data_IF_505657003584
#
_entry.id   IF_505657003584
#
_cell.length_a   1.000
_cell.length_b   1.000
_cell.length_c   1.000
_cell.angle_alpha   90.00
_cell.angle_beta   90.00
_cell.angle_gamma   90.00
#
_symmetry.space_group_name_H-M   'P 1'
#
loop_
_entity.id
_entity.type
_entity.pdbx_description
1 polymer ?
#
# COMPACT_ATOMS: atom_id res chain seq x y z
N UNK A 1 -16.18 -14.40 -8.63
CA UNK A 1 -16.41 -13.45 -7.80
C UNK A 1 -16.05 -14.40 -6.78
N UNK A 2 -15.05 -13.67 -5.67
CA UNK A 2 -15.27 -14.66 -4.15
C UNK A 2 -15.87 -14.06 -3.59
N UNK A 3 -16.74 -14.52 -2.39
CA UNK A 3 -17.82 -14.02 -1.73
C UNK A 3 -16.92 -13.01 -0.17
N UNK A 4 -15.50 -12.53 -0.74
CA UNK A 4 -15.40 -11.62 0.42
C UNK A 4 -15.67 -10.64 0.65
N UNK A 5 -15.32 -10.09 1.58
CA UNK A 5 -15.75 -8.61 1.72
C UNK A 5 -14.45 -7.68 2.18
N UNK A 6 -14.69 -6.59 1.57
CA UNK A 6 -13.17 -6.05 2.23
C UNK A 6 -13.78 -4.25 2.73
N UNK A 7 -13.37 -4.09 4.04
CA UNK A 7 -13.41 -2.34 4.24
C UNK A 7 -11.79 -2.02 3.89
N UNK A 8 -11.61 -1.07 3.14
CA UNK A 8 -10.21 -0.06 3.24
C UNK A 8 -10.51 1.56 4.61
N UNK A 9 -9.23 1.32 5.90
CA UNK A 9 -9.50 2.61 6.32
C UNK A 9 -7.94 3.26 5.96
N UNK A 10 -8.57 4.31 5.59
CA UNK A 10 -6.90 5.07 5.40
C UNK A 10 -7.32 5.29 3.93
N UNK A 11 -8.14 5.49 3.47
CA UNK A 11 -8.16 4.49 1.75
C UNK A 11 -7.22 4.96 1.00
N UNK A 12 -7.54 6.42 1.25
CA UNK A 12 -6.57 7.52 0.62
C UNK A 12 -6.95 7.39 -1.48
N UNK A 13 -6.05 7.35 -2.04
CA UNK A 13 -6.97 7.40 -3.31
C UNK A 13 -7.43 5.76 -4.12
N UNK A 14 -7.56 4.88 -3.38
CA UNK A 14 -8.39 3.70 -2.94
C UNK A 14 -7.00 2.55 -3.80
N UNK A 15 -5.62 2.57 -3.18
CA UNK A 15 -4.85 1.81 -3.57
C UNK A 15 -4.73 0.11 -3.57
N UNK A 16 -5.47 -0.12 -1.79
CA UNK A 16 -5.88 -1.63 -1.45
C UNK A 16 -7.26 -1.62 -1.98
N UNK A 17 -8.16 -0.91 -2.34
CA UNK A 17 -9.59 -1.14 -2.97
C UNK A 17 -9.35 -1.52 -4.07
N UNK A 18 -8.53 -1.17 -5.25
CA UNK A 18 -8.08 -1.79 -6.73
C UNK A 18 -7.87 -3.24 -6.40
N UNK A 19 -6.95 -3.18 -5.67
CA UNK A 19 -5.80 -4.30 -6.11
C UNK A 19 -7.32 -5.35 -5.22
N UNK A 20 -7.82 -5.26 -4.32
CA UNK A 20 -8.89 -6.08 -3.78
C UNK A 20 -10.11 -6.31 -4.57
N UNK A 21 -10.36 -5.68 -5.56
CA UNK A 21 -11.45 -5.64 -6.38
C UNK A 21 -10.91 -6.39 -7.95
N UNK A 22 -9.77 -6.30 -8.05
CA UNK A 22 -9.32 -7.03 -9.03
C UNK A 22 -8.53 -8.54 -8.58
N UNK A 23 -8.31 -8.91 -6.91
CA UNK A 23 -8.56 -10.32 -6.80
C UNK A 23 -9.79 -10.50 -6.66
N UNK A 24 -11.02 -9.97 -6.81
CA UNK A 24 -12.47 -10.35 -7.24
C UNK A 24 -13.03 -10.34 -5.59
N UNK A 25 -12.55 -9.58 -4.75
CA UNK A 25 -13.06 -9.23 -3.39
C UNK A 25 -13.78 -8.58 -3.76
N UNK A 26 -15.34 -7.70 -3.24
CA UNK A 26 -15.99 -6.54 -2.92
C UNK A 26 -15.69 -6.18 -1.67
N UNK A 27 -15.31 -4.60 -2.23
CA UNK A 27 -14.92 -4.13 -1.40
C UNK A 27 -16.30 -3.21 -1.18
N UNK A 28 -16.85 -2.85 0.34
CA UNK A 28 -17.72 -2.73 0.97
C UNK A 28 -17.97 -1.01 1.13
N UNK A 29 -16.90 -1.05 1.99
CA UNK A 29 -16.49 0.35 2.50
C UNK A 29 -15.65 1.26 2.21
N UNK A 30 -15.36 2.22 2.66
CA UNK A 30 -13.62 3.15 2.59
C UNK A 30 -13.95 4.09 3.82
N UNK A 31 -12.74 4.67 4.36
CA UNK A 31 -12.67 5.48 5.20
C UNK A 31 -11.74 6.22 5.17
N UNK A 32 -11.76 7.65 4.72
CA UNK A 32 -11.03 8.89 4.31
C UNK A 32 -11.08 9.93 4.76
N UNK A 33 -10.49 10.75 5.24
CA UNK A 33 -10.69 12.22 5.87
C UNK A 33 -10.81 13.48 4.91
N UNK A 34 -9.88 13.11 3.74
CA UNK A 34 -8.77 14.04 2.88
C UNK A 34 -10.26 14.33 1.97
N UNK A 35 -10.29 15.70 1.84
CA UNK A 35 -11.74 15.80 0.54
C UNK A 35 -11.61 15.42 -0.39
N UNK A 36 -9.80 15.30 -0.94
CA UNK A 36 -9.58 15.66 -2.40
C UNK A 36 -9.15 14.00 -2.57
N UNK A 37 -8.99 13.55 -1.60
CA UNK A 37 -8.77 11.63 -1.97
C UNK A 37 -10.22 10.65 -1.49
N UNK A 38 -11.13 11.37 -1.16
CA UNK A 38 -12.87 11.24 -1.25
C UNK A 38 -13.26 11.63 -2.48
N UNK A 39 -12.80 12.56 -3.19
CA UNK A 39 -13.53 12.99 -4.73
C UNK A 39 -12.86 11.65 -5.85
N UNK A 40 -11.59 11.31 -5.77
CA UNK A 40 -11.46 9.75 -6.26
C UNK A 40 -11.74 8.85 -5.58
N UNK A 41 -12.17 8.76 -4.61
CA UNK A 41 -13.08 7.30 -4.00
C UNK A 41 -14.34 7.39 -4.62
N UNK A 42 -15.19 8.72 -4.60
CA UNK A 42 -16.43 8.39 -5.19
C UNK A 42 -16.61 8.32 -6.68
N UNK A 43 -15.39 8.60 -7.43
CA UNK A 43 -15.28 8.23 -8.75
C UNK A 43 -15.18 6.93 -9.23
N UNK A 44 -13.91 6.15 -8.72
CA UNK A 44 -13.70 5.50 -8.57
C UNK A 44 -14.41 4.24 -8.30
N UNK A 45 -15.24 4.05 -7.45
CA UNK A 45 -15.73 3.22 -6.77
C UNK A 45 -16.99 3.67 -6.10
N UNK A 46 -18.26 4.30 -6.83
CA UNK A 46 -19.42 4.65 -6.82
C UNK A 46 -20.38 4.09 -5.76
N UNK A 47 -20.13 2.71 -5.39
CA UNK A 47 -21.26 1.62 -4.71
C UNK A 47 -20.54 1.55 -3.63
N UNK A 48 -19.56 1.97 -3.20
CA UNK A 48 -18.83 1.87 -2.19
C UNK A 48 -19.08 2.92 -0.98
N UNK A 49 -19.30 2.45 0.23
CA UNK A 49 -19.96 3.43 1.11
C UNK A 49 -18.78 4.23 1.50
N UNK A 50 -18.57 5.27 1.72
CA UNK A 50 -17.62 6.40 2.55
C UNK A 50 -18.06 7.04 3.39
N UNK A 51 -17.51 6.19 4.12
CA UNK A 51 -17.12 7.25 5.44
C UNK A 51 -15.99 8.15 5.66
N UNK A 52 -16.22 9.40 6.43
CA UNK A 52 -15.40 10.06 6.94
C UNK A 52 -14.19 9.86 8.01
N UNK A 53 -14.54 10.08 9.27
CA UNK A 53 -13.81 10.22 10.26
C UNK A 53 -13.63 8.50 11.06
N UNK A 54 -12.38 8.06 10.67
CA UNK A 54 -12.35 6.61 11.10
C UNK A 54 -12.65 6.04 12.92
N UNK A 55 -12.58 7.50 13.49
CA UNK A 55 -13.19 7.65 15.16
C UNK A 55 -14.25 7.42 15.17
N UNK A 56 -15.40 7.54 14.12
CA UNK A 56 -16.84 7.69 14.47
C UNK A 56 -17.74 6.14 13.76
N UNK A 57 -16.52 5.60 13.34
CA UNK A 57 -16.89 4.64 12.24
C UNK A 57 -17.28 3.13 13.93
N UNK A 58 -18.37 2.35 13.49
CA UNK A 58 -18.38 1.26 14.05
C UNK A 58 -18.33 -0.05 13.44
N UNK A 59 -18.17 -0.97 13.89
CA UNK A 59 -18.64 -2.77 13.08
C UNK A 59 -19.94 -2.68 12.78
N UNK A 60 -21.21 -1.75 13.58
CA UNK A 60 -22.15 -2.13 13.07
C UNK A 60 -22.55 -1.25 11.78
N UNK A 61 -21.99 -0.67 11.50
CA UNK A 61 -21.95 0.64 10.56
C UNK A 61 -21.23 -0.12 9.35
N UNK A 62 -20.22 -0.54 9.37
CA UNK A 62 -19.36 -1.52 8.65
C UNK A 62 -20.57 -2.39 8.22
N UNK A 63 -20.72 -3.58 8.94
CA UNK A 63 -21.59 -4.42 8.89
C UNK A 63 -23.16 -4.04 8.09
N UNK A 64 -23.87 -2.49 8.04
CA UNK A 64 -24.37 -1.97 7.54
C UNK A 64 -24.50 -1.98 6.07
N UNK A 65 -22.81 -1.87 6.15
CA UNK A 65 -22.51 -1.05 4.31
C UNK A 65 -22.18 -2.39 3.75
N UNK A 66 -22.54 -3.65 4.30
CA UNK A 66 -22.71 -5.09 3.72
C UNK A 66 -21.07 -5.59 4.12
N UNK A 67 -20.77 -5.23 4.99
CA UNK A 67 -19.12 -6.44 5.71
C UNK A 67 -19.74 -7.62 5.86
N UNK A 68 -18.92 -8.53 6.14
CA UNK A 68 -18.87 -10.01 6.28
C UNK A 68 -17.95 -10.21 7.11
N UNK A 69 -17.97 -10.11 8.46
CA UNK A 69 -16.80 -10.14 9.12
C UNK A 69 -15.62 -11.55 9.32
N UNK A 70 -16.58 -12.60 8.90
CA UNK A 70 -16.21 -14.20 8.77
C UNK A 70 -15.89 -13.96 7.58
N UNK A 71 -16.02 -13.79 6.83
CA UNK A 71 -15.54 -13.12 5.37
C UNK A 71 -14.77 -12.01 4.53
N UNK A 72 -14.30 -11.28 5.96
CA UNK A 72 -14.12 -9.69 5.88
C UNK A 72 -12.81 -10.04 6.21
N UNK A 73 -11.89 -8.83 5.12
CA UNK A 73 -10.74 -8.49 4.95
C UNK A 73 -10.78 -6.49 6.00
N UNK A 74 -9.93 -6.84 6.65
CA UNK A 74 -9.95 -4.53 6.93
C UNK A 74 -8.65 -4.58 6.53
N UNK A 75 -8.46 -4.12 5.65
CA UNK A 75 -6.75 -3.21 5.60
C UNK A 75 -6.46 -1.57 5.71
N UNK A 76 -5.41 -1.61 6.55
CA UNK A 76 -5.07 -0.53 6.57
C UNK A 76 -3.86 0.27 6.28
N UNK A 77 -3.42 1.24 5.40
CA UNK A 77 -1.98 2.23 5.22
C UNK A 77 -2.15 3.37 6.87
N UNK A 78 -2.13 3.08 7.64
CA UNK A 78 -2.47 4.46 8.97
C UNK A 78 -1.47 5.08 8.61
N UNK A 79 -1.13 6.54 8.92
CA UNK A 79 -0.67 7.26 9.56
C UNK A 79 0.39 7.21 10.11
N UNK A 80 1.67 7.17 10.18
CA UNK A 80 3.23 6.95 10.63
C UNK A 80 3.83 8.17 11.58
N UNK A 81 3.14 9.83 10.94
CA UNK A 81 3.68 10.91 11.01
C UNK A 81 3.57 11.54 12.74
N UNK A 82 3.27 10.47 13.74
CA UNK A 82 3.16 11.06 15.13
C UNK A 82 4.74 10.89 15.18
N UNK A 83 5.51 10.01 14.71
CA UNK A 83 7.02 9.92 15.98
C UNK A 83 8.59 9.69 15.29
N UNK A 84 8.16 10.94 14.38
CA UNK A 84 10.26 10.94 13.74
C UNK A 84 10.18 12.61 14.30
N UNK A 85 11.12 12.96 15.57
CA UNK A 85 12.27 13.09 15.15
C UNK A 85 12.31 15.22 15.52
N UNK A 86 11.14 15.55 15.12
CA UNK A 86 10.72 17.24 15.72
C UNK A 86 9.57 17.43 16.33
N UNK A 87 10.28 17.69 18.57
CA UNK A 87 9.39 18.43 19.05
C UNK A 87 8.02 17.90 19.48
N UNK A 88 7.96 16.95 19.67
CA UNK A 88 7.65 16.25 21.23
C UNK A 88 7.82 14.89 21.44
N UNK A 89 8.30 14.56 22.66
CA UNK A 89 8.87 13.39 23.26
C UNK A 89 7.45 12.58 23.36
N UNK A 90 6.57 12.28 22.60
CA UNK A 90 5.61 11.15 22.60
C UNK A 90 5.51 10.71 21.02
N UNK A 91 6.44 9.24 21.38
CA UNK A 91 6.34 8.59 20.56
C UNK A 91 5.05 7.54 21.01
N UNK A 92 5.05 6.47 20.37
CA UNK A 92 3.75 5.57 20.82
C UNK A 92 4.45 4.78 21.94
N UNK A 93 4.91 5.52 22.98
CA UNK A 93 5.34 4.86 24.55
C UNK A 93 3.70 5.15 25.37
N UNK A 94 3.20 5.92 24.50
CA UNK A 94 1.02 5.75 25.33
C UNK A 94 0.67 4.47 24.24
N UNK A 95 0.50 3.87 24.64
CA UNK A 95 -0.41 2.95 23.88
C UNK A 95 -1.49 3.40 23.72
N UNK A 96 -2.28 4.46 23.65
CA UNK A 96 -3.49 4.94 23.22
C UNK A 96 -3.54 6.38 22.50
N UNK A 97 -2.36 6.16 21.93
CA UNK A 97 -1.94 7.72 21.11
C UNK A 97 -2.16 7.27 19.43
N UNK A 98 -2.56 7.50 18.59
CA UNK A 98 -2.31 7.97 17.04
C UNK A 98 -3.75 6.71 16.89
N UNK A 99 -4.03 6.89 15.56
CA UNK A 99 -5.10 6.01 14.88
C UNK A 99 -4.79 4.55 14.60
N UNK A 100 -3.44 3.64 14.82
CA UNK A 100 -3.61 2.81 14.82
C UNK A 100 -4.74 2.13 16.19
N UNK A 101 -4.86 3.33 17.10
CA UNK A 101 -6.24 1.81 18.25
C UNK A 101 -7.21 2.04 17.74
N UNK A 102 -7.88 2.69 16.28
CA UNK A 102 -8.67 2.52 15.79
C UNK A 102 -8.65 1.96 15.34
N UNK A 103 -7.77 1.22 14.35
CA UNK A 103 -7.88 0.34 13.55
C UNK A 103 -8.12 -1.10 14.33
N UNK A 104 -7.31 -1.18 16.04
CA UNK A 104 -7.48 -2.47 16.47
C UNK A 104 -8.85 -2.43 17.20
N UNK A 105 -9.63 -0.96 17.52
CA UNK A 105 -10.94 -1.10 17.59
C UNK A 105 -12.07 -1.76 16.70
N UNK A 106 -11.54 -1.25 15.86
CA UNK A 106 -12.30 -2.03 14.19
C UNK A 106 -12.02 -3.24 14.22
N UNK A 107 -10.80 -3.74 14.13
CA UNK A 107 -10.89 -5.02 14.44
C UNK A 107 -11.31 -5.83 15.05
N UNK A 108 -11.84 -5.57 16.56
CA UNK A 108 -12.06 -6.07 17.79
C UNK A 108 -13.69 -6.17 17.81
N UNK A 109 -14.67 -4.90 17.14
CA UNK A 109 -15.80 -4.61 17.20
C UNK A 109 -16.71 -5.19 15.88
N UNK A 110 -16.27 -5.45 14.99
CA UNK A 110 -16.06 -6.29 13.78
C UNK A 110 -15.85 -8.40 13.94
N UNK A 111 -14.81 -8.48 14.68
CA UNK A 111 -14.55 -9.71 14.65
C UNK A 111 -13.95 -10.58 13.05
N UNK A 112 -12.89 -9.20 11.72
CA UNK A 112 -12.60 -9.45 10.89
C UNK A 112 -11.60 -10.50 10.80
N UNK A 113 -12.21 -11.66 9.69
CA UNK A 113 -11.23 -12.93 9.63
C UNK A 113 -10.05 -12.22 9.37
N UNK A 114 -9.72 -11.42 8.48
CA UNK A 114 -8.53 -11.25 7.98
C UNK A 114 -7.96 -9.48 8.28
N UNK A 115 -6.76 -9.29 8.40
CA UNK A 115 -6.05 -7.80 8.52
C UNK A 115 -5.03 -7.60 7.07
N UNK A 116 -4.93 -6.65 6.62
CA UNK A 116 -3.49 -6.32 5.72
C UNK A 116 -3.77 -4.42 6.59
N UNK A 117 -2.40 -4.72 7.01
CA UNK A 117 -1.22 -3.60 7.15
C UNK A 117 -0.40 -3.13 6.34
N UNK A 118 -0.20 -1.63 6.33
CA UNK A 118 1.07 -1.30 5.22
C UNK A 118 1.98 0.11 6.32
N UNK A 119 2.83 -0.16 6.10
CA UNK A 119 3.40 1.44 6.55
C UNK A 119 4.83 1.06 6.33
N UNK A 120 5.29 2.26 6.59
CA UNK A 120 7.20 3.02 6.09
C UNK A 120 8.02 1.59 6.72
N UNK A 121 9.29 1.33 6.25
CA UNK A 121 9.78 0.49 6.79
C UNK A 121 10.78 1.34 8.14
N UNK A 122 10.75 2.45 8.42
CA UNK A 122 10.62 3.62 9.89
C UNK A 122 9.98 2.65 11.07
N UNK A 123 8.81 2.37 10.84
CA UNK A 123 8.43 1.39 11.97
C UNK A 123 9.06 0.28 12.50
N UNK A 124 10.10 0.00 11.97
CA UNK A 124 10.84 -1.20 12.32
C UNK A 124 11.77 -0.76 13.44
N UNK A 125 11.92 0.65 13.59
CA UNK A 125 13.04 1.30 14.50
C UNK A 125 13.00 1.81 15.14
N UNK A 126 11.68 3.35 14.68
CA UNK A 126 10.97 4.03 16.09
C UNK A 126 11.12 3.66 17.08
N UNK A 127 11.41 4.51 18.67
CA UNK A 127 11.80 3.66 19.89
C UNK A 127 11.94 2.77 19.79
N UNK A 128 13.25 2.56 19.00
CA UNK A 128 14.09 1.26 19.22
C UNK A 128 13.41 -0.28 18.99
N UNK A 129 11.77 0.24 17.95
CA UNK A 129 11.11 -1.30 17.75
C UNK A 129 9.76 -1.48 18.43
N UNK A 130 9.37 -0.64 19.62
CA UNK A 130 8.54 -0.57 20.42
C UNK A 130 7.29 -0.67 19.99
N UNK A 131 7.41 0.48 18.87
CA UNK A 131 6.41 0.94 18.31
C UNK A 131 5.76 0.00 17.77
N UNK A 132 6.15 -1.10 16.95
CA UNK A 132 6.10 -2.10 16.34
C UNK A 132 5.96 -3.04 16.97
N UNK A 133 6.34 -3.34 18.09
CA UNK A 133 6.14 -4.64 19.25
C UNK A 133 4.38 -4.09 19.48
N UNK A 134 4.16 -3.16 19.68
CA UNK A 134 2.54 -2.84 20.15
C UNK A 134 2.12 -3.22 19.20
N UNK A 135 2.31 -3.31 17.96
CA UNK A 135 1.20 -3.56 16.93
C UNK A 135 0.97 -5.19 16.65
N UNK A 136 1.93 -5.57 16.84
CA UNK A 136 2.37 -7.12 17.03
C UNK A 136 1.50 -7.61 18.23
N UNK A 137 1.85 -7.15 19.47
CA UNK A 137 1.12 -7.20 20.89
C UNK A 137 -0.49 -7.18 20.92
N UNK A 138 -0.91 -6.40 19.98
CA UNK A 138 -2.11 -5.97 20.26
C UNK A 138 -3.10 -6.62 18.80
N UNK A 139 -2.24 -6.95 17.67
CA UNK A 139 -2.92 -8.50 16.72
C UNK A 139 -3.04 -9.32 17.99
N UNK A 140 -2.24 -10.03 18.59
CA UNK A 140 -2.01 -10.94 19.43
C UNK A 140 -3.01 -11.44 20.79
N UNK A 141 -3.63 -10.09 21.15
CA UNK A 141 -4.41 -9.70 21.62
C UNK A 141 -5.82 -9.80 21.40
N UNK A 142 -5.81 -9.96 20.12
CA UNK A 142 -7.15 -10.31 19.30
C UNK A 142 -7.36 -11.11 18.45
N UNK A 143 -6.29 -12.56 19.28
CA UNK A 143 -6.35 -13.55 18.66
C UNK A 143 -6.43 -13.81 17.56
N UNK A 144 -5.21 -12.88 16.53
CA UNK A 144 -4.82 -12.79 15.73
C UNK A 144 -3.54 -13.75 15.26
N UNK A 145 -3.86 -14.63 14.98
CA UNK A 145 -2.09 -15.01 13.80
C UNK A 145 -1.62 -14.05 13.18
N UNK A 146 0.26 -13.72 13.11
CA UNK A 146 0.08 -12.82 12.30
C UNK A 146 1.88 -13.26 11.54
N UNK A 147 1.72 -12.25 10.15
CA UNK A 147 2.89 -12.78 9.68
C UNK A 147 3.48 -11.04 8.96
N UNK A 148 4.61 -10.85 9.24
CA UNK A 148 5.19 -9.22 8.57
C UNK A 148 5.87 -9.93 7.49
N UNK A 149 6.74 -8.52 6.68
CA UNK A 149 7.47 -8.60 5.42
C UNK A 149 7.20 -7.40 4.79
N UNK A 150 9.10 -7.07 4.77
CA UNK A 150 9.72 -5.82 3.92
C UNK A 150 9.35 -6.00 2.44
N UNK A 151 8.21 -5.76 1.48
CA UNK A 151 8.16 -5.36 0.02
C UNK A 151 8.94 -4.92 -0.40
N UNK A 152 9.30 -4.60 -1.78
CA UNK A 152 10.01 -4.15 -2.49
C UNK A 152 9.11 -3.73 -3.59
N UNK A 153 8.35 -2.35 -4.09
CA UNK A 153 7.62 -2.33 -5.22
C UNK A 153 8.24 -2.59 -6.81
N UNK A 154 9.35 -2.71 -6.77
CA UNK A 154 10.41 -2.94 -8.15
C UNK A 154 10.47 -4.92 -8.25
N UNK A 155 10.21 -5.61 -7.26
CA UNK A 155 9.57 -6.92 -7.32
C UNK A 155 8.47 -7.17 -8.23
N UNK A 156 7.74 -6.41 -8.22
CA UNK A 156 6.34 -6.14 -8.64
C UNK A 156 5.65 -5.27 -10.00
N UNK A 157 6.69 -5.30 -10.98
CA UNK A 157 6.45 -4.53 -11.92
C UNK A 157 6.49 -2.89 -12.22
N UNK A 158 6.65 -2.56 -10.69
CA UNK A 158 6.51 -1.11 -10.58
C UNK A 158 8.08 -0.43 -10.83
N UNK A 159 8.64 0.29 -11.48
CA UNK A 159 10.35 0.33 -11.44
C UNK A 159 10.48 2.01 -10.53
N UNK A 160 10.03 1.57 -9.35
CA UNK A 160 10.38 2.81 -8.16
C UNK A 160 10.51 2.04 -7.13
N UNK A 161 11.74 2.07 -6.64
CA UNK A 161 12.59 1.98 -5.58
C UNK A 161 11.87 2.09 -4.29
N UNK A 162 10.74 1.57 -3.74
CA UNK A 162 9.62 1.70 -2.50
C UNK A 162 9.55 0.32 -1.55
N UNK A 163 10.27 0.73 -0.76
CA UNK A 163 9.82 -0.49 0.26
C UNK A 163 9.18 -0.03 1.17
N UNK A 164 8.32 -0.95 1.90
CA UNK A 164 7.07 -0.96 2.69
C UNK A 164 7.58 -2.27 3.55
N UNK A 165 6.48 -2.61 4.81
CA UNK A 165 6.40 -3.40 5.48
C UNK A 165 4.83 -3.63 5.68
N UNK A 166 4.69 -4.49 5.20
CA UNK A 166 2.98 -5.32 5.10
C UNK A 166 3.45 -6.26 6.13
N UNK A 167 1.75 -6.16 6.98
CA UNK A 167 1.42 -7.03 7.86
C UNK A 167 -0.08 -7.72 8.04
N UNK A 168 0.35 -8.97 7.60
CA UNK A 168 -0.84 -9.73 7.30
C UNK A 168 -1.65 -10.69 8.83
N UNK A 169 -3.08 -10.39 9.27
CA UNK A 169 -3.53 -10.86 10.10
C UNK A 169 -4.74 -12.04 9.91
N UNK A 170 -4.48 -12.49 10.63
CA UNK A 170 -5.95 -13.70 10.43
C UNK A 170 -6.58 -14.02 11.89
N UNK A 171 -7.43 -14.19 12.18
CA UNK A 171 -8.39 -14.15 13.27
C UNK A 171 -8.08 -16.02 13.96
N UNK A 172 -8.00 -16.14 14.78
CA UNK A 172 -8.30 -17.92 15.14
C UNK A 172 -6.71 -18.04 15.55
N UNK A 173 -5.77 -16.89 16.11
CA UNK A 173 -4.39 -17.43 16.12
C UNK A 173 -3.59 -18.06 16.04
N UNK A 174 -3.94 -18.67 14.21
CA UNK A 174 -2.89 -19.75 13.34
C UNK A 174 -2.74 -18.69 12.71
N UNK A 175 -1.20 -18.85 12.70
CA UNK A 175 -0.31 -17.63 12.13
C UNK A 175 0.13 -18.45 10.25
N UNK A 176 -0.55 -20.01 10.29
CA UNK A 176 -0.14 -20.55 8.90
C UNK A 176 -0.37 -19.44 7.98
N UNK A 177 -1.91 -19.54 7.64
CA UNK A 177 -2.14 -18.53 7.18
C UNK A 177 -1.85 -17.22 6.56
N UNK A 178 -1.51 -16.39 7.22
CA UNK A 178 -0.59 -15.16 7.19
C UNK A 178 1.07 -15.36 6.85
N UNK A 179 1.48 -16.80 7.13
CA UNK A 179 3.10 -17.46 6.51
C UNK A 179 2.82 -17.57 5.11
N UNK A 180 1.61 -18.46 4.80
CA UNK A 180 1.54 -18.40 3.48
C UNK A 180 1.02 -17.53 2.66
N UNK A 181 0.23 -16.41 2.80
CA UNK A 181 0.72 -15.18 2.30
C UNK A 181 1.40 -14.73 1.68
N UNK A 182 2.54 -13.96 2.85
CA UNK A 182 3.64 -13.85 2.96
C UNK A 182 5.08 -14.49 2.34
N UNK A 183 5.49 -15.34 3.01
CA UNK A 183 6.62 -16.01 2.84
C UNK A 183 6.85 -17.43 2.14
N UNK A 184 5.57 -18.32 1.81
CA UNK A 184 5.91 -19.03 1.03
C UNK A 184 6.37 -18.79 -0.63
N UNK A 185 7.38 -19.32 -1.08
CA UNK A 185 7.52 -19.11 -2.23
C UNK A 185 6.29 -19.74 -3.11
N UNK A 186 5.90 -18.92 -4.62
CA UNK A 186 5.39 -19.97 -5.60
C UNK A 186 6.17 -20.87 -5.83
N UNK A 187 6.09 -21.65 -5.35
CA UNK A 187 6.89 -23.19 -5.96
C UNK A 187 6.60 -23.05 -7.32
N UNK A 188 6.91 -23.10 -8.57
CA UNK A 188 6.87 -23.03 -9.73
C UNK A 188 7.60 -24.36 -10.01
N UNK A 189 6.31 -25.69 -10.02
CA UNK A 189 6.96 -26.97 -10.20
C UNK A 189 7.89 -27.25 -11.46
N UNK A 190 8.82 -27.59 -11.25
CA UNK A 190 10.30 -27.48 -11.98
C UNK A 190 10.38 -28.43 -13.24
N UNK A 191 9.40 -27.15 -14.21
CA UNK A 191 9.75 -27.69 -15.69
C UNK A 191 10.96 -26.72 -16.16
N UNK A 192 11.79 -26.75 -15.96
CA UNK A 192 12.80 -25.84 -16.96
C UNK A 192 12.91 -25.89 -18.38
N UNK A 193 11.78 -25.97 -18.83
CA UNK A 193 12.31 -25.97 -20.29
C UNK A 193 13.56 -25.21 -20.95
N UNK A 194 14.26 -25.69 -21.54
CA UNK A 194 15.49 -25.05 -22.13
C UNK A 194 15.13 -24.55 -23.07
N UNK A 195 14.96 -22.73 -23.19
CA UNK A 195 14.78 -22.09 -24.47
C UNK A 195 15.06 -20.75 -23.96
N UNK A 196 15.92 -20.15 -24.97
CA UNK A 196 16.32 -18.86 -25.47
C UNK A 196 15.30 -17.86 -25.81
N UNK A 197 15.43 -16.77 -25.29
CA UNK A 197 14.91 -15.77 -26.16
C UNK A 197 14.55 -14.56 -25.12
N UNK A 198 14.91 -13.36 -24.59
CA UNK A 198 14.92 -12.43 -24.52
C UNK A 198 13.90 -11.75 -23.10
N UNK A 199 14.48 -11.75 -21.98
CA UNK A 199 12.95 -10.76 -21.17
C UNK A 199 12.42 -9.75 -21.89
N UNK A 200 11.39 -9.37 -21.96
CA UNK A 200 10.65 -8.50 -21.89
C UNK A 200 11.52 -7.04 -20.97
N UNK A 201 12.53 -6.52 -21.94
CA UNK A 201 12.37 -5.13 -21.51
C UNK A 201 11.38 -4.16 -20.40
N UNK A 202 11.58 -3.69 -19.35
CA UNK A 202 10.93 -2.74 -18.53
C UNK A 202 10.45 -1.60 -20.02
N UNK A 203 9.29 -1.21 -19.30
CA UNK A 203 8.47 -0.09 -20.14
C UNK A 203 9.56 1.08 -19.89
N UNK A 204 10.56 1.51 -20.79
CA UNK A 204 11.18 2.84 -20.60
C UNK A 204 9.78 3.92 -20.53
N UNK A 205 10.11 4.89 -19.45
CA UNK A 205 9.50 6.22 -19.59
C UNK A 205 9.55 6.72 -21.00
N UNK A 206 8.53 6.35 -22.06
CA UNK A 206 8.64 7.03 -22.94
C UNK A 206 7.89 8.61 -22.74
N UNK A 207 9.24 9.88 -22.94
CA UNK A 207 8.43 10.83 -22.98
C UNK A 207 8.01 10.84 -24.27
N UNK A 208 6.26 12.31 -24.38
CA UNK A 208 5.80 12.06 -25.58
C UNK A 208 6.56 13.54 -26.14
N UNK A 209 7.10 13.48 -27.61
CA UNK A 209 7.47 14.74 -27.93
C UNK A 209 8.44 14.80 -28.40
N UNK A 210 8.70 14.69 -29.98
CA UNK A 210 9.70 15.19 -31.25
C UNK A 210 10.90 14.47 -31.39
N UNK A 211 11.09 13.43 -32.18
CA UNK A 211 12.09 13.84 -32.94
C UNK A 211 13.25 13.40 -33.30
N UNK A 212 14.16 12.83 -34.34
CA UNK A 212 15.36 12.11 -34.72
C UNK A 212 15.98 11.81 -34.16
N UNK A 213 16.65 10.42 -34.87
CA UNK A 213 17.06 9.03 -34.43
C UNK A 213 18.53 9.67 -34.28
N UNK A 214 18.77 10.30 -32.89
CA UNK A 214 20.25 10.86 -32.57
C UNK A 214 20.13 10.35 -30.61
N UNK A 215 20.37 9.30 -30.48
CA UNK A 215 21.19 8.84 -29.17
C UNK A 215 19.76 8.92 -28.35
N UNK A 216 19.43 7.58 -28.08
CA UNK A 216 17.90 7.70 -26.78
C UNK A 216 18.47 7.61 -25.60
N UNK A 217 18.09 8.87 -25.44
CA UNK A 217 18.15 9.32 -23.90
C UNK A 217 17.93 8.44 -23.05
N UNK A 218 17.96 7.77 -22.31
CA UNK A 218 17.82 7.20 -21.00
C UNK A 218 17.59 8.26 -19.54
N UNK A 219 16.66 7.89 -19.25
CA UNK A 219 16.22 8.79 -17.58
C UNK A 219 16.89 8.07 -16.87
N UNK A 220 17.18 9.44 -16.10
CA UNK A 220 18.28 8.88 -14.76
C UNK A 220 17.19 9.23 -13.48
N UNK A 221 16.79 8.86 -12.32
CA UNK A 221 15.72 8.82 -11.57
C UNK A 221 16.94 10.53 -10.87
N UNK A 222 16.08 11.11 -9.92
CA UNK A 222 17.03 12.56 -9.58
C UNK A 222 16.17 12.52 -8.02
N UNK A 223 16.03 12.78 -7.25
CA UNK A 223 15.51 12.91 -5.67
C UNK A 223 16.47 14.01 -5.31
N UNK A 224 15.90 15.53 -5.18
CA UNK A 224 16.46 16.29 -4.22
C UNK A 224 15.33 15.91 -2.46
N UNK A 225 16.59 16.12 -1.33
CA UNK A 225 16.75 15.64 0.02
C UNK A 225 16.42 17.06 0.84
N UNK A 226 15.28 17.64 1.18
CA UNK A 226 15.64 18.88 2.30
C UNK A 226 15.97 18.08 3.64
N UNK A 227 16.94 18.97 3.62
CA UNK A 227 17.22 18.77 5.45
C UNK A 227 17.68 20.04 5.86
N UNK A 228 17.65 20.08 7.73
CA UNK A 228 17.98 21.23 8.33
C UNK A 228 19.36 22.16 8.04
N UNK A 229 20.38 21.81 7.60
CA UNK A 229 21.68 21.55 6.52
C UNK A 229 21.77 21.94 5.37
N UNK A 230 20.68 22.47 5.02
CA UNK A 230 20.35 22.46 3.39
C UNK A 230 20.03 21.28 2.36
N UNK A 231 19.80 21.64 1.40
CA UNK A 231 18.99 20.23 0.20
C UNK A 231 20.22 20.25 -0.50
N UNK A 232 20.31 18.23 -0.53
CA UNK A 232 21.32 17.25 -0.72
C UNK A 232 20.62 17.04 -2.48
N UNK A 233 21.25 16.58 -3.29
CA UNK A 233 20.70 16.17 -4.82
C UNK A 233 21.55 14.74 -4.54
N UNK A 234 20.53 13.70 -4.69
CA UNK A 234 20.51 12.13 -5.31
C UNK A 234 19.93 12.07 -6.40
N UNK A 235 21.37 11.53 -7.13
CA UNK A 235 21.42 11.37 -8.52
C UNK A 235 21.59 9.59 -8.64
N UNK A 236 20.54 8.66 -9.22
CA UNK A 236 20.91 7.45 -9.81
C UNK A 236 21.28 7.00 -11.29
N UNK A 237 21.56 6.34 -11.55
CA UNK A 237 22.27 5.77 -12.96
C UNK A 237 21.04 5.88 -14.17
N UNK A 238 21.69 6.17 -15.56
CA UNK A 238 20.82 5.89 -16.62
C UNK A 238 19.96 4.76 -16.34
N UNK A 239 18.84 4.52 -16.63
CA UNK A 239 17.98 3.24 -16.34
C UNK A 239 17.80 2.73 -14.96
N UNK A 240 18.03 3.26 -14.10
CA UNK A 240 17.75 2.68 -12.84
C UNK A 240 15.64 3.49 -12.24
N UNK A 241 15.56 2.43 -11.19
CA UNK A 241 14.08 2.46 -10.73
C UNK A 241 13.75 3.58 -10.10
N UNK A 242 12.73 4.74 -10.19
CA UNK A 242 12.74 5.75 -9.46
C UNK A 242 12.71 5.71 -8.08
N UNK A 243 12.89 6.63 -7.72
CA UNK A 243 12.95 7.01 -5.93
C UNK A 243 11.65 6.76 -5.11
N UNK A 244 11.18 6.24 -4.41
CA UNK A 244 9.91 6.57 -3.59
C UNK A 244 9.56 7.58 -3.44
N UNK A 245 8.52 7.93 -4.15
CA UNK A 245 7.60 9.33 -3.66
C UNK A 245 7.34 9.71 -2.69
N UNK A 246 7.61 10.48 -1.87
CA UNK A 246 7.07 11.14 -0.86
C UNK A 246 5.74 12.18 -0.39
N UNK A 247 5.52 12.23 0.60
CA UNK A 247 4.51 13.76 0.60
C UNK A 247 5.09 15.23 0.93
N UNK A 248 5.31 16.09 0.27
CA UNK A 248 6.00 17.43 -0.07
C UNK A 248 6.29 17.73 1.42
N UNK A 249 5.30 17.50 2.50
CA UNK A 249 5.47 17.88 4.19
C UNK A 249 6.38 17.75 5.00
N UNK A 250 7.30 16.70 4.65
CA UNK A 250 7.76 16.01 5.57
C UNK A 250 9.64 16.22 5.41
N UNK A 251 9.47 17.03 4.78
CA UNK A 251 11.21 17.20 3.68
C UNK A 251 10.66 17.19 2.59
N UNK A 252 11.77 18.30 2.31
CA UNK A 252 11.42 18.46 0.68
C UNK A 252 11.80 17.78 -0.24
N UNK A 253 11.12 16.48 -0.87
CA UNK A 253 11.21 15.66 -2.08
C UNK A 253 10.75 15.41 -3.11
N UNK A 254 10.85 16.55 -4.37
CA UNK A 254 10.32 16.27 -5.22
C UNK A 254 10.60 15.12 -6.33
N UNK A 255 9.62 14.22 -6.84
CA UNK A 255 9.91 13.32 -7.60
C UNK A 255 10.71 14.02 -8.75
N UNK A 256 12.23 14.05 -9.11
CA UNK A 256 12.54 14.61 -10.40
C UNK A 256 12.83 13.55 -11.65
N UNK A 257 13.17 13.50 -12.67
CA UNK A 257 13.70 12.66 -13.76
C UNK A 257 14.68 13.32 -14.91
N UNK A 258 15.79 13.14 -14.93
CA UNK A 258 16.59 13.90 -15.81
C UNK A 258 16.88 13.39 -17.22
N UNK A 259 16.38 13.54 -17.82
CA UNK A 259 16.34 13.43 -19.89
C UNK A 259 17.21 14.08 -20.31
N UNK A 260 16.96 15.17 -21.33
CA UNK A 260 17.42 16.51 -22.27
C UNK A 260 17.66 17.81 -20.74
N UNK A 261 16.59 17.51 -20.21
CA UNK A 261 16.30 18.66 -19.24
C UNK A 261 16.08 17.68 -17.67
N UNK A 262 15.92 18.35 -16.66
CA UNK A 262 15.95 17.85 -15.30
C UNK A 262 14.21 18.72 -14.71
N UNK A 263 13.28 17.84 -14.97
CA UNK A 263 12.17 18.52 -14.61
C UNK A 263 11.48 17.35 -13.26
N UNK A 264 10.22 17.46 -12.63
CA UNK A 264 9.67 16.64 -11.82
C UNK A 264 8.50 16.17 -12.50
N UNK A 265 7.81 14.42 -12.26
CA UNK A 265 7.80 13.36 -12.80
C UNK A 265 6.30 14.77 -12.71
N UNK A 266 5.39 14.48 -14.25
CA UNK A 266 3.95 14.66 -13.98
C UNK A 266 3.21 14.02 -12.91
N UNK A 267 1.88 14.63 -12.62
CA UNK A 267 1.10 13.67 -12.38
C UNK A 267 1.02 12.13 -12.59
N UNK A 268 0.49 12.04 -14.04
CA UNK A 268 0.28 11.06 -14.77
C UNK A 268 1.10 9.65 -14.63
N UNK A 269 2.58 10.49 -14.90
CA UNK A 269 4.08 9.34 -14.91
C UNK A 269 4.05 8.75 -13.39
N UNK A 270 3.34 9.53 -12.12
CA UNK A 270 3.25 9.14 -10.99
C UNK A 270 2.30 8.06 -10.36
N UNK A 271 1.39 8.58 -11.51
CA UNK A 271 0.04 7.65 -11.14
C UNK A 271 0.70 5.80 -11.71
N UNK A 272 1.33 5.82 -12.97
CA UNK A 272 2.04 5.36 -13.50
C UNK A 272 2.99 4.02 -12.32
N UNK A 273 3.95 4.98 -12.22
CA UNK A 273 5.28 4.71 -10.92
C UNK A 273 4.40 4.47 -9.76
N UNK A 274 3.33 4.20 -9.59
CA UNK A 274 2.19 3.71 -8.40
C UNK A 274 1.60 2.54 -8.73
N UNK A 275 1.25 2.27 -9.97
CA UNK A 275 0.62 1.13 -10.76
C UNK A 275 -1.19 1.22 -11.02
N UNK A 276 -1.64 2.57 -10.50
CA UNK A 276 -2.85 3.17 -11.23
C UNK A 276 -2.96 3.25 -12.65
N UNK A 277 -4.23 2.87 -13.07
CA UNK A 277 -4.43 3.20 -14.48
C UNK A 277 -4.17 4.83 -14.29
N UNK A 278 -4.36 4.92 -16.14
CA UNK A 278 -3.74 6.69 -16.54
C UNK A 278 -5.33 7.13 -15.70
N UNK A 279 -5.20 8.77 -15.32
CA UNK A 279 -5.79 9.40 -15.14
C UNK A 279 -6.80 9.12 -13.48
N UNK A 280 -6.11 8.16 -13.18
CA UNK A 280 -7.20 7.57 -11.71
C UNK A 280 -7.15 8.73 -10.75
N UNK A 281 -6.11 9.85 -10.37
CA UNK A 281 -6.38 11.14 -9.85
C UNK A 281 -7.00 12.00 -10.60
N UNK A 282 -7.34 11.93 -11.79
CA UNK A 282 -8.11 13.51 -12.83
C UNK A 282 -8.22 14.34 -12.20
N UNK A 283 -9.03 15.48 -12.63
CA UNK A 283 -10.12 16.23 -12.15
C UNK A 283 -9.45 17.06 -11.07
N UNK A 284 -7.91 16.96 -10.32
CA UNK A 284 -7.60 17.95 -8.87
C UNK A 284 -6.64 18.82 -9.81
N UNK A 285 -6.29 19.63 -9.15
CA UNK A 285 -5.24 20.04 -9.03
C UNK A 285 -3.22 18.78 -8.81
N UNK A 286 -2.84 19.79 -8.77
CA UNK A 286 -1.30 18.88 -9.15
C UNK A 286 -1.27 18.45 -7.87
N UNK A 287 -1.03 19.67 -7.10
CA UNK A 287 -0.58 19.45 -5.51
C UNK A 287 -1.30 18.13 -4.92
N UNK A 288 -2.41 18.32 -4.65
CA UNK A 288 -3.18 17.26 -3.83
C UNK A 288 -2.90 15.69 -5.11
N UNK A 289 -2.45 15.73 -6.06
CA UNK A 289 -2.37 14.17 -6.55
C UNK A 289 -0.92 13.72 -6.18
N UNK A 290 -0.03 14.82 -6.30
CA UNK A 290 1.19 14.33 -5.92
C UNK A 290 1.39 14.46 -4.64
N UNK A 291 0.60 14.94 -3.45
CA UNK A 291 0.07 14.07 -1.90
C UNK A 291 -0.13 12.50 -2.39
N UNK A 292 -1.58 12.67 -2.88
CA UNK A 292 -2.50 11.29 -2.81
C UNK A 292 -1.48 10.29 -2.97
N UNK A 293 -0.61 10.42 -4.54
CA UNK A 293 0.14 9.34 -4.77
C UNK A 293 1.37 9.05 -4.10
N UNK A 294 2.15 10.20 -3.87
CA UNK A 294 3.32 9.53 -2.44
C UNK A 294 2.70 8.88 -1.14
N UNK A 295 1.51 8.80 -0.72
CA UNK A 295 1.01 8.43 -0.10
C UNK A 295 0.97 6.95 -0.24
N UNK A 296 0.02 6.90 -1.27
CA UNK A 296 -0.75 5.50 -1.79
C UNK A 296 0.38 4.01 -1.96
N UNK A 297 0.07 3.32 -1.33
CA UNK A 297 0.44 1.85 -1.78
C UNK A 297 0.58 1.75 -3.07
N UNK A 298 1.58 0.96 -3.83
CA UNK A 298 1.72 0.10 -4.72
C UNK A 298 0.92 -1.10 -4.99
N UNK A 299 -0.13 -0.41 -6.07
CA UNK A 299 -1.27 -1.24 -6.94
C UNK A 299 -0.68 -2.74 -6.85
N UNK A 300 0.29 -3.32 -7.87
CA UNK A 300 0.52 -4.63 -7.75
C UNK A 300 1.24 -5.30 -6.83
N UNK A 301 1.88 -4.77 -6.02
CA UNK A 301 2.35 -5.29 -4.60
C UNK A 301 1.25 -5.44 -3.71
N UNK A 302 0.18 -4.62 -3.34
CA UNK A 302 -1.02 -4.92 -2.99
C UNK A 302 -1.73 -5.95 -3.57
N UNK A 303 -2.03 -5.76 -5.05
CA UNK A 303 -2.66 -6.80 -5.30
C UNK A 303 -2.26 -8.27 -5.52
N UNK A 304 -0.97 -7.97 -5.53
CA UNK A 304 0.20 -9.43 -5.17
C UNK A 304 -0.72 -10.12 -4.09
N UNK A 305 -0.28 -9.48 -2.46
CA UNK A 305 -0.65 -9.94 -1.34
C UNK A 305 -2.09 -10.02 -1.85
N UNK A 306 -3.03 -9.25 -2.04
CA UNK A 306 -4.44 -9.82 -2.02
C UNK A 306 -4.70 -11.12 -2.99
N UNK A 307 -4.13 -11.31 -3.82
CA UNK A 307 -4.56 -12.51 -4.41
C UNK A 307 -3.88 -13.72 -3.91
N UNK A 308 -3.08 -13.11 -3.28
CA UNK A 308 -2.22 -14.74 -2.30
C UNK A 308 -3.06 -14.76 -1.03
N UNK A 309 -3.93 -13.61 -0.53
CA UNK A 309 -4.84 -14.21 0.52
C UNK A 309 -6.27 -14.44 0.19
N UNK A 310 -6.52 -14.13 -1.21
CA UNK A 310 -7.74 -14.98 -1.46
C UNK A 310 -7.50 -16.35 -1.83
N UNK A 311 -6.33 -16.99 -2.35
CA UNK A 311 -6.03 -18.51 -2.65
C UNK A 311 -5.81 -18.66 -1.22
N UNK A 312 -5.07 -18.53 -0.22
CA UNK A 312 -5.03 -19.16 1.09
C UNK A 312 -6.54 -19.58 1.95
N UNK A 313 -7.25 -18.41 1.95
CA UNK A 313 -8.37 -18.00 2.34
C UNK A 313 -9.20 -19.16 1.81
N UNK A 314 -9.56 -19.09 0.39
CA UNK A 314 -10.12 -20.75 0.03
C UNK A 314 -9.47 -21.63 0.00
N UNK A 315 -8.37 -22.27 0.15
CA UNK A 315 -7.41 -23.53 0.81
C UNK A 315 -8.00 -23.68 1.97
N UNK A 316 -8.25 -22.73 3.15
CA UNK A 316 -8.20 -22.99 4.52
C UNK A 316 -9.84 -23.11 4.86
N UNK A 317 -10.62 -22.48 3.98
CA UNK A 317 -12.15 -22.88 3.95
C UNK A 317 -12.33 -24.48 3.13
N UNK A 318 -12.17 -24.71 2.57
CA UNK A 318 -11.72 -26.29 2.01
C UNK A 318 -11.19 -27.41 3.15
N UNK A 319 -10.44 -26.79 3.87
CA UNK A 319 -9.97 -27.96 4.88
C UNK A 319 -11.23 -28.40 6.10
N UNK A 320 -11.72 -26.74 6.53
CA UNK A 320 -12.11 -26.56 7.27
C UNK A 320 -13.35 -27.35 7.33
N UNK A 321 -14.46 -27.12 5.55
CA UNK A 321 -15.20 -27.96 5.28
C UNK A 321 -14.97 -29.65 5.51
N UNK A 322 -14.06 -29.88 4.90
CA UNK A 322 -13.82 -31.40 5.34
C UNK A 322 -13.61 -32.28 6.73
N UNK A 323 -13.61 -31.28 7.36
CA UNK A 323 -13.53 -31.68 9.28
C UNK A 323 -14.47 -31.11 9.69
N UNK A 324 -15.67 -31.49 9.51
CA UNK A 324 -16.90 -31.14 9.66
C UNK A 324 -18.07 -32.22 8.97
#
# INVERSE_FOLDING_TARGET
>A
MTDLTAVSLFAGIGGFDLALTRAGVRVVAAVEIDPAARSVLRRQFPDVTLFEDVREVTGHALRAAGFVPRRGIITAGWPCQGNSAAGRRGGLADPRSGLWRDVVRLLADTGAAWFIGENVTGLLGVNRGQDFAVVLDDLAKLGMGFCWRVLDARRFGVPQQRRRLVVVGRAGGDPRGPVEVLLEPEGRGGDSAPGGGGRPRPAALAAPGAGDDRGRVTPAPVALRGRSSGSQIEWGEPGDPAFTLRTPGGGSSYPMVATDVVRRHTPLECERLQGFPDGWTAGQDDRPRYRQLGNAVPVPMAEWVSRRLVAVDARLAAREGVAA
#
